data_IF_084077246220
#
_entry.id   IF_084077246220
#
_cell.length_a   1.000
_cell.length_b   1.000
_cell.length_c   1.000
_cell.angle_alpha   90.00
_cell.angle_beta   90.00
_cell.angle_gamma   90.00
#
_symmetry.space_group_name_H-M   'P 1'
#
loop_
_entity.id
_entity.type
_entity.pdbx_description
1 polymer ?
#
# COMPACT_ATOMS: atom_id res chain seq x y z
N UNK A 1 -4.75 16.80 2.22
CA UNK A 1 -5.71 16.59 2.64
C UNK A 1 -5.99 14.61 2.61
N UNK A 2 -7.36 14.73 3.67
CA UNK A 2 -7.18 13.40 4.09
C UNK A 2 -8.06 12.68 3.17
N UNK A 3 -7.35 11.72 2.89
CA UNK A 3 -8.55 10.66 1.86
C UNK A 3 -9.56 9.58 2.61
N UNK A 4 -10.23 9.30 2.00
CA UNK A 4 -11.75 8.59 3.34
C UNK A 4 -11.64 6.98 2.42
N UNK A 5 -11.12 6.03 3.37
CA UNK A 5 -10.46 4.67 2.65
C UNK A 5 -12.44 4.60 2.24
N UNK A 6 -13.21 3.50 1.21
CA UNK A 6 -14.00 2.79 1.34
C UNK A 6 -13.29 1.35 1.04
N UNK A 7 -14.54 0.56 1.83
CA UNK A 7 -14.33 -0.80 1.40
C UNK A 7 -14.02 -1.42 0.19
N UNK A 8 -12.96 -2.55 0.16
CA UNK A 8 -13.29 -2.79 -1.32
C UNK A 8 -11.92 -2.49 -1.86
N UNK A 9 -11.82 -0.67 -1.60
CA UNK A 9 -10.57 -0.33 -2.65
C UNK A 9 -9.07 -0.73 -2.76
N UNK A 10 -8.64 -0.65 -3.93
CA UNK A 10 -7.00 -0.92 -3.29
C UNK A 10 -6.03 0.09 -3.45
N UNK A 11 -4.86 -0.39 -2.43
CA UNK A 11 -4.27 0.69 -2.29
C UNK A 11 -2.62 0.15 -1.86
N UNK A 12 -1.54 0.54 -2.07
CA UNK A 12 -0.27 0.48 -1.94
C UNK A 12 0.49 0.61 -0.72
N UNK A 13 1.01 -0.38 -0.12
CA UNK A 13 2.03 0.37 1.07
C UNK A 13 3.55 0.38 0.82
N UNK A 14 4.06 1.53 1.70
CA UNK A 14 5.26 1.44 1.37
C UNK A 14 6.22 1.63 2.42
N UNK A 15 7.51 1.71 2.56
CA UNK A 15 8.36 1.90 4.39
C UNK A 15 8.99 3.09 4.03
N UNK A 16 8.45 4.38 4.34
CA UNK A 16 9.41 5.42 4.27
C UNK A 16 11.05 5.05 5.07
N UNK A 17 11.71 4.61 4.18
CA UNK A 17 13.08 4.49 5.10
C UNK A 17 14.51 5.24 4.57
N UNK A 18 15.25 5.34 5.10
CA UNK A 18 16.29 6.32 4.24
C UNK A 18 17.39 5.39 3.85
N UNK A 19 17.51 4.27 3.95
CA UNK A 19 18.20 2.75 3.07
C UNK A 19 18.31 3.73 1.52
N UNK A 20 19.11 3.43 1.24
CA UNK A 20 19.36 3.83 -0.23
C UNK A 20 18.67 2.57 -0.99
N UNK A 21 17.46 2.29 -0.89
CA UNK A 21 16.89 1.51 -1.97
C UNK A 21 16.90 1.80 -3.35
N UNK A 22 17.17 1.11 -4.45
CA UNK A 22 17.48 1.27 -5.27
C UNK A 22 15.76 1.07 -6.06
N UNK A 23 14.97 0.29 -5.39
CA UNK A 23 13.57 -0.08 -5.90
C UNK A 23 12.71 -0.13 -4.71
N UNK A 24 11.79 0.32 -4.66
CA UNK A 24 10.42 0.85 -4.05
C UNK A 24 9.78 -0.35 -4.11
N UNK A 25 9.23 -1.50 -3.51
CA UNK A 25 8.62 -2.21 -4.02
C UNK A 25 7.13 -1.95 -3.69
N UNK A 26 6.12 -1.56 -3.86
CA UNK A 26 4.43 -1.18 -3.74
C UNK A 26 3.90 -2.75 -3.21
N UNK A 27 3.56 -2.70 -2.18
CA UNK A 27 2.91 -4.13 -2.04
C UNK A 27 1.46 -3.77 -1.94
N UNK A 28 0.82 -4.64 -2.68
CA UNK A 28 -0.95 -4.36 -2.90
C UNK A 28 -1.94 -4.54 -2.03
N UNK A 29 -3.45 -3.90 -1.50
CA UNK A 29 -3.73 -4.29 -0.04
C UNK A 29 -5.33 -3.75 -1.14
N UNK A 30 -6.21 -4.46 0.12
CA UNK A 30 -7.19 -3.99 -0.57
C UNK A 30 -7.92 -3.27 1.14
N UNK A 31 -8.87 -2.83 0.85
CA UNK A 31 -9.45 -2.58 2.19
C UNK A 31 -10.56 -3.16 2.59
N UNK A 32 -10.48 -4.04 3.45
CA UNK A 32 -11.02 -4.72 4.33
C UNK A 32 -12.40 -3.97 5.11
N UNK A 33 -11.92 -2.78 5.68
CA UNK A 33 -12.99 -2.62 6.77
C UNK A 33 -12.29 -1.03 7.06
N UNK A 34 -13.57 -0.01 7.49
CA UNK A 34 -13.00 1.17 7.91
C UNK A 34 -13.77 1.69 9.27
N UNK A 35 -13.78 1.96 9.96
CA UNK A 35 -14.03 2.71 11.11
C UNK A 35 -13.34 3.94 11.63
N UNK A 36 -13.65 4.72 11.19
CA UNK A 36 -13.24 6.43 11.46
C UNK A 36 -12.03 6.65 11.22
N UNK A 37 -11.16 6.58 11.90
CA UNK A 37 -9.43 7.27 11.73
C UNK A 37 -8.74 5.76 11.32
N UNK A 38 -9.71 4.13 11.80
CA UNK A 38 -8.92 3.23 11.65
C UNK A 38 -9.49 2.40 10.06
N UNK A 39 -8.28 1.54 9.74
CA UNK A 39 -8.85 0.89 8.87
C UNK A 39 -8.30 -0.38 9.13
N UNK A 40 -8.82 -1.29 8.74
CA UNK A 40 -8.38 -2.67 8.04
C UNK A 40 -7.65 -3.53 6.73
N UNK A 41 -6.63 -3.25 6.53
CA UNK A 41 -6.32 -3.87 4.82
C UNK A 41 -5.94 -5.17 4.71
N UNK A 42 -6.23 -5.97 3.69
CA UNK A 42 -5.71 -7.15 3.70
C UNK A 42 -4.93 -7.47 2.36
N UNK A 43 -3.88 -8.29 2.35
CA UNK A 43 -2.85 -8.26 0.95
C UNK A 43 -3.90 -8.60 -0.18
N UNK A 44 -3.24 -8.36 -1.08
CA UNK A 44 -3.43 -8.73 -2.25
C UNK A 44 -3.35 -9.04 -3.41
N UNK A 45 -3.57 -9.37 -4.65
CA UNK A 45 -2.04 -9.82 -5.22
C UNK A 45 -1.92 -9.31 -7.05
N UNK A 46 -0.69 -8.63 -7.37
CA UNK A 46 -0.71 -7.85 -8.72
C UNK A 46 -0.78 -9.45 -10.08
N UNK A 47 -1.32 -9.11 -10.95
CA UNK A 47 -1.49 -9.45 -11.69
C UNK A 47 -0.76 -9.07 -12.84
N UNK A 48 -0.01 -10.20 -13.99
CA UNK A 48 1.18 -9.49 -14.48
C UNK A 48 0.74 -10.72 -16.03
N UNK A 49 0.57 -10.10 -17.28
CA UNK A 49 0.23 -10.67 -18.37
C UNK A 49 1.57 -10.54 -19.20
N UNK A 50 1.96 -11.39 -19.53
CA UNK A 50 3.35 -11.52 -20.55
C UNK A 50 4.35 -11.76 -19.82
N UNK A 51 6.06 -11.06 -20.52
CA UNK A 51 7.27 -10.85 -19.58
C UNK A 51 7.45 -9.86 -18.34
N UNK A 52 7.67 -10.25 -17.49
CA UNK A 52 7.72 -9.37 -16.14
C UNK A 52 9.36 -8.96 -16.35
N UNK A 53 9.28 -7.50 -16.07
CA UNK A 53 10.92 -7.04 -16.67
C UNK A 53 10.35 -6.00 -15.09
N UNK A 54 11.82 -5.41 -14.76
CA UNK A 54 11.84 -4.47 -13.42
C UNK A 54 10.82 -3.38 -13.61
N UNK A 55 10.58 -2.70 -14.59
CA UNK A 55 9.59 -1.91 -14.79
C UNK A 55 8.18 -2.15 -14.98
N UNK A 56 8.14 -2.88 -15.69
CA UNK A 56 6.58 -3.77 -15.86
C UNK A 56 5.85 -3.49 -14.71
N UNK A 57 4.59 -2.52 -15.17
CA UNK A 57 3.78 -2.23 -14.73
C UNK A 57 2.72 -3.06 -14.89
N UNK A 58 2.07 -3.67 -13.37
CA UNK A 58 1.05 -4.76 -13.74
C UNK A 58 -0.73 -4.81 -14.36
N UNK A 59 -1.04 -5.53 -14.59
CA UNK A 59 -2.36 -5.21 -15.63
C UNK A 59 -3.33 -5.27 -14.65
N UNK A 60 -3.38 -5.89 -13.70
CA UNK A 60 -4.60 -5.91 -12.49
C UNK A 60 -4.19 -6.08 -11.29
N UNK A 61 -5.16 -5.89 -10.33
CA UNK A 61 -5.08 -6.19 -8.70
C UNK A 61 -5.99 -7.25 -8.42
N UNK A 62 -6.21 -7.94 -7.66
CA UNK A 62 -6.94 -9.10 -7.17
C UNK A 62 -6.80 -9.20 -6.06
N UNK A 63 -8.10 -9.35 -5.24
CA UNK A 63 -7.99 -9.67 -3.49
C UNK A 63 -7.52 -10.80 -3.42
N UNK A 64 -6.37 -11.08 -2.55
CA UNK A 64 -6.67 -12.58 -1.49
C UNK A 64 -7.24 -12.84 -0.56
N UNK A 65 -8.24 -13.42 -0.67
CA UNK A 65 -9.28 -14.18 0.63
C UNK A 65 -8.81 -14.45 1.66
N UNK A 66 -7.05 -14.84 1.37
CA UNK A 66 -6.32 -15.34 2.66
C UNK A 66 -4.84 -14.70 2.81
N UNK A 67 -5.34 -13.75 2.79
CA UNK A 67 -4.06 -12.40 2.59
C UNK A 67 -3.67 -12.23 4.09
N UNK A 68 -2.79 -11.21 4.26
CA UNK A 68 -2.42 -11.00 5.79
C UNK A 68 -3.16 -9.47 6.22
N UNK A 69 -4.16 -9.61 7.02
CA UNK A 69 -4.59 -8.74 7.54
C UNK A 69 -3.95 -7.56 8.49
N UNK A 70 -3.46 -5.81 7.92
CA UNK A 70 -3.11 -5.24 9.26
C UNK A 70 -3.78 -4.07 9.64
N UNK A 71 -3.61 -3.35 10.37
CA UNK A 71 -4.54 -2.28 11.19
C UNK A 71 -3.75 -1.23 10.63
N UNK A 72 -4.19 -0.07 10.07
CA UNK A 72 -3.81 0.97 9.80
C UNK A 72 -4.52 2.79 10.33
N UNK A 73 -4.10 3.21 10.55
CA UNK A 73 -4.44 4.63 11.28
C UNK A 73 -4.37 5.98 10.69
N UNK A 74 -5.58 6.73 10.51
CA UNK A 74 -4.79 8.31 10.48
C UNK A 74 -3.88 9.12 11.52
N UNK A 75 -2.57 9.41 11.14
CA UNK A 75 -1.94 10.11 11.77
C UNK A 75 -2.37 11.93 11.16
N UNK A 76 -2.82 13.02 11.86
CA UNK A 76 -3.10 14.45 11.68
C UNK A 76 -1.73 14.77 11.68
N UNK A 77 -1.03 14.64 12.41
CA UNK A 77 0.59 15.17 12.70
C UNK A 77 1.23 14.86 10.98
N UNK A 78 0.79 13.78 10.78
CA UNK A 78 1.90 13.13 9.42
C UNK A 78 0.89 13.51 8.32
N UNK A 79 -0.02 13.95 8.63
CA UNK A 79 -1.23 13.96 7.41
C UNK A 79 -1.13 12.90 6.18
N UNK A 80 -1.27 11.26 6.56
CA UNK A 80 -1.02 9.91 6.12
C UNK A 80 -1.79 9.01 6.95
N UNK A 81 -2.24 7.94 6.10
CA UNK A 81 -2.63 6.58 6.72
C UNK A 81 -0.92 5.75 7.27
N UNK A 82 -0.62 5.55 8.03
CA UNK A 82 0.20 4.74 8.63
C UNK A 82 -0.28 3.38 9.81
N UNK A 83 0.87 2.46 9.68
CA UNK A 83 0.47 1.30 10.39
C UNK A 83 0.42 1.52 11.72
N UNK A 84 -0.12 0.69 12.69
CA UNK A 84 -0.64 0.48 13.96
C UNK A 84 -0.58 -0.83 14.47
N UNK A 85 0.07 -0.63 15.69
CA UNK A 85 1.16 0.24 15.91
C UNK A 85 2.01 0.95 15.48
N UNK A 86 2.54 1.78 15.47
CA UNK A 86 3.84 2.67 14.79
C UNK A 86 5.00 2.67 15.24
N UNK A 87 6.02 2.08 14.55
CA UNK A 87 6.73 1.65 14.96
C UNK A 87 8.33 2.80 14.96
N UNK A 88 9.34 2.37 14.46
CA UNK A 88 10.35 4.06 13.97
C UNK A 88 9.87 4.62 12.47
N UNK A 89 9.85 3.35 11.92
CA UNK A 89 9.25 3.53 10.08
C UNK A 89 8.13 3.29 9.57
N UNK A 90 7.19 3.15 10.45
CA UNK A 90 5.42 2.74 10.23
C UNK A 90 5.54 2.87 8.95
N UNK A 91 4.96 1.81 8.44
CA UNK A 91 4.56 1.97 6.66
C UNK A 91 3.21 2.91 6.26
N UNK A 92 3.21 2.74 5.40
CA UNK A 92 2.42 4.20 5.04
C UNK A 92 1.28 3.57 4.24
N UNK A 93 0.14 3.78 3.88
CA UNK A 93 -0.84 3.60 3.30
C UNK A 93 -0.91 4.81 1.83
N UNK A 94 -0.89 4.19 0.68
CA UNK A 94 -0.66 5.05 -0.61
C UNK A 94 -2.16 4.60 -1.52
N UNK A 95 -2.91 5.74 -1.82
CA UNK A 95 -4.08 5.45 -2.52
C UNK A 95 -3.80 5.95 -3.46
N UNK A 96 -4.94 5.34 -4.78
CA UNK A 96 -4.61 5.75 -6.22
C UNK A 96 -3.79 4.70 -7.15
N UNK A 97 -3.90 5.17 -8.36
CA UNK A 97 -3.11 3.96 -9.42
C UNK A 97 -2.00 3.82 -9.19
N UNK A 98 -1.52 2.48 -9.80
CA UNK A 98 -0.19 2.21 -9.80
C UNK A 98 0.93 3.20 -10.05
N UNK A 99 1.32 3.80 -9.87
CA UNK A 99 2.32 4.68 -10.39
C UNK A 99 4.07 4.55 -9.70
N UNK A 100 3.73 3.08 -10.06
CA UNK A 100 5.46 2.57 -9.57
C UNK A 100 6.52 3.15 -10.91
N UNK A 101 7.16 3.93 -10.11
CA UNK A 101 8.53 4.36 -10.53
C UNK A 101 10.01 4.12 -10.21
N UNK A 102 10.40 3.25 -11.21
CA UNK A 102 11.90 2.73 -9.88
C UNK A 102 12.70 3.42 -10.67
N UNK A 103 13.24 3.63 -9.24
CA UNK A 103 14.59 4.41 -9.06
C UNK A 103 15.57 4.27 -9.51
N UNK A 104 16.15 4.56 -10.45
CA UNK A 104 17.32 4.27 -11.50
C UNK A 104 18.53 5.39 -11.02
N UNK A 105 19.26 4.68 -10.72
CA UNK A 105 20.72 5.74 -10.26
C UNK A 105 21.82 5.59 -10.65
#
# INVERSE_FOLDING_TARGET
MKHIPMVGEHLYIWTPCNMWTVAMVRDPYTVDSVNGNTMVIREARLIFNGVRYFDTLPDDIVDDPHGRKLTFRWSEKKQRWQESPAGSYPRVAEFGAWDYQPYID
#
